data_IF_741136277884
#
_entry.id   IF_741136277884
#
_cell.length_a   1.000
_cell.length_b   1.000
_cell.length_c   1.000
_cell.angle_alpha   90.00
_cell.angle_beta   90.00
_cell.angle_gamma   90.00
#
_symmetry.space_group_name_H-M   'P 1'
#
loop_
_entity.id
_entity.type
_entity.pdbx_description
1 polymer ?
#
# COMPACT_ATOMS: atom_id res chain seq x y z
N UNK A 1 11.35 17.01 -26.23
CA UNK A 1 10.15 17.35 -25.71
C UNK A 1 10.64 17.11 -24.64
N UNK A 2 10.02 18.23 -23.50
CA UNK A 2 10.11 18.49 -22.29
C UNK A 2 8.77 17.28 -21.61
N UNK A 3 9.14 16.93 -20.55
CA UNK A 3 8.99 16.07 -19.57
C UNK A 3 8.40 16.46 -18.27
N UNK A 4 6.91 15.49 -18.49
CA UNK A 4 6.14 16.19 -16.64
C UNK A 4 6.11 14.78 -16.47
N UNK A 5 6.89 14.61 -15.18
CA UNK A 5 6.46 13.11 -14.31
C UNK A 5 5.57 13.38 -13.10
N UNK A 6 4.08 12.26 -13.64
CA UNK A 6 3.21 12.53 -12.49
C UNK A 6 3.04 11.17 -12.36
N UNK A 7 3.31 10.88 -10.60
CA UNK A 7 3.19 9.69 -9.63
C UNK A 7 1.58 9.50 -9.57
N UNK A 8 1.54 8.20 -9.66
CA UNK A 8 0.12 7.86 -9.35
C UNK A 8 0.21 6.68 -8.87
N UNK A 9 -1.36 6.17 -8.08
CA UNK A 9 -1.64 5.25 -7.33
C UNK A 9 -2.13 3.87 -8.82
N UNK A 10 -1.72 2.85 -8.43
CA UNK A 10 -1.42 1.39 -9.80
C UNK A 10 -3.02 1.53 -10.08
N UNK A 11 -3.64 1.22 -8.91
CA UNK A 11 -5.78 0.78 -8.96
C UNK A 11 -6.03 2.06 -8.86
N UNK A 12 -6.07 3.14 -8.35
CA UNK A 12 -7.37 4.43 -8.56
C UNK A 12 -6.85 5.13 -9.51
N UNK A 13 -5.28 5.76 -10.04
CA UNK A 13 -4.76 6.53 -10.35
C UNK A 13 -5.20 7.61 -9.82
N UNK A 14 -5.49 7.73 -8.54
CA UNK A 14 -5.03 9.16 -8.11
C UNK A 14 -3.74 9.89 -7.65
N UNK A 15 -3.71 10.81 -7.78
CA UNK A 15 -2.18 11.25 -8.19
C UNK A 15 -1.65 11.56 -6.57
N UNK A 16 -0.68 10.98 -6.63
CA UNK A 16 0.84 10.85 -5.42
C UNK A 16 1.27 11.98 -5.57
N UNK A 17 1.83 12.35 -6.22
CA UNK A 17 3.07 13.27 -6.67
C UNK A 17 3.00 14.03 -8.27
N UNK A 18 3.13 15.12 -8.71
CA UNK A 18 3.22 16.21 -9.76
C UNK A 18 4.39 16.82 -9.56
N UNK A 19 5.66 16.54 -10.38
CA UNK A 19 6.91 17.11 -10.53
C UNK A 19 6.51 18.16 -11.42
N UNK A 20 8.08 19.15 -11.31
CA UNK A 20 7.79 20.33 -12.19
C UNK A 20 8.58 19.82 -13.65
N UNK A 21 8.01 20.77 -14.49
CA UNK A 21 8.25 20.17 -16.24
C UNK A 21 10.18 20.40 -16.26
N UNK A 22 10.63 18.96 -16.56
CA UNK A 22 11.91 19.20 -16.91
C UNK A 22 11.90 19.23 -18.20
N UNK A 23 12.78 20.69 -18.41
CA UNK A 23 13.03 21.17 -19.68
C UNK A 23 14.34 20.63 -20.34
N UNK A 24 13.76 20.75 -21.64
CA UNK A 24 14.85 20.27 -22.93
C UNK A 24 15.58 21.52 -23.25
N UNK A 25 16.49 21.08 -23.55
CA UNK A 25 17.27 22.34 -25.08
C UNK A 25 16.74 23.26 -25.31
N UNK A 26 15.65 22.68 -25.87
CA UNK A 26 14.24 23.98 -26.99
C UNK A 26 12.98 24.07 -25.91
N UNK A 27 13.58 24.05 -24.90
CA UNK A 27 12.42 24.70 -23.95
C UNK A 27 12.25 26.01 -23.87
N UNK A 28 10.53 25.96 -24.52
CA UNK A 28 10.14 27.36 -24.91
C UNK A 28 9.88 27.83 -26.76
N UNK A 29 10.50 27.25 -27.49
CA UNK A 29 10.43 27.54 -28.91
C UNK A 29 9.46 26.49 -29.33
N UNK A 30 9.05 27.13 -30.35
CA UNK A 30 7.60 26.72 -31.23
C UNK A 30 7.77 25.45 -31.41
N UNK A 31 6.47 24.26 -31.44
CA UNK A 31 6.93 23.11 -31.70
C UNK A 31 7.05 22.41 -30.63
N UNK A 32 6.98 22.49 -29.75
CA UNK A 32 7.85 21.56 -28.64
C UNK A 32 6.80 21.45 -27.33
N UNK A 33 6.14 20.72 -27.78
CA UNK A 33 4.74 20.02 -26.34
C UNK A 33 5.96 19.49 -25.11
N UNK A 34 5.03 19.72 -24.07
CA UNK A 34 5.46 18.98 -22.95
C UNK A 34 4.45 17.63 -22.63
N UNK A 35 5.27 16.68 -22.48
CA UNK A 35 4.31 15.28 -22.94
C UNK A 35 4.97 15.01 -20.88
N UNK A 36 3.53 14.53 -20.31
CA UNK A 36 3.20 14.11 -19.28
C UNK A 36 3.95 11.99 -19.23
N UNK A 37 4.56 11.92 -18.18
CA UNK A 37 4.90 10.50 -18.32
C UNK A 37 4.18 10.53 -16.59
N UNK A 38 3.51 8.90 -16.82
CA UNK A 38 3.09 8.79 -15.45
C UNK A 38 3.86 7.65 -15.02
N UNK A 39 4.42 7.42 -13.75
CA UNK A 39 4.74 6.66 -13.28
C UNK A 39 4.02 6.10 -11.75
N UNK A 40 3.91 4.94 -11.70
CA UNK A 40 3.04 4.20 -10.52
C UNK A 40 4.19 4.24 -9.39
N UNK A 41 3.79 4.75 -8.27
CA UNK A 41 4.22 4.10 -6.80
C UNK A 41 3.90 3.69 -5.80
N UNK A 42 2.54 3.02 -5.90
CA UNK A 42 1.92 2.31 -4.64
C UNK A 42 0.56 1.83 -5.07
N UNK A 43 -0.02 1.11 -4.37
CA UNK A 43 -1.16 -0.02 -4.97
C UNK A 43 -2.33 0.86 -4.68
N UNK A 44 -2.95 1.68 -3.40
CA UNK A 44 -4.18 2.62 -3.42
C UNK A 44 -4.02 3.92 -2.74
N UNK A 45 -4.53 4.46 -2.82
CA UNK A 45 -4.06 6.05 -2.08
C UNK A 45 -4.99 5.94 -0.57
N UNK A 46 -4.59 6.43 0.33
CA UNK A 46 -5.48 6.75 1.20
C UNK A 46 -6.90 6.56 1.84
N UNK A 47 -7.46 7.11 0.81
CA UNK A 47 -9.14 7.22 0.50
C UNK A 47 -9.37 6.00 -0.16
N UNK A 48 -8.61 5.39 -0.68
CA UNK A 48 -9.32 3.48 -1.59
C UNK A 48 -8.23 2.82 -0.74
N UNK A 49 -8.02 2.64 0.37
CA UNK A 49 -7.25 2.10 1.17
C UNK A 49 -8.14 1.69 2.08
N UNK A 50 -8.76 0.61 2.23
CA UNK A 50 -9.62 -0.13 2.67
C UNK A 50 -9.89 0.29 4.64
N UNK A 51 -9.66 1.44 4.98
CA UNK A 51 -9.45 1.77 6.06
C UNK A 51 -11.31 2.09 6.53
N UNK A 52 -12.08 2.00 5.46
CA UNK A 52 -13.46 2.76 5.67
C UNK A 52 -14.40 1.34 6.38
N UNK A 53 -14.05 0.60 6.33
CA UNK A 53 -14.83 -1.32 6.71
C UNK A 53 -14.74 -1.19 8.24
N UNK A 54 -13.72 -0.66 9.43
CA UNK A 54 -13.67 -0.86 10.86
C UNK A 54 -14.66 0.06 11.72
N UNK A 55 -15.66 1.27 11.46
CA UNK A 55 -16.34 1.71 11.76
C UNK A 55 -17.97 1.21 11.96
N UNK A 56 -18.33 -0.26 11.67
CA UNK A 56 -19.47 -0.78 11.97
C UNK A 56 -19.06 -2.13 12.64
N UNK A 57 -18.90 -2.27 13.83
CA UNK A 57 -19.50 -3.95 14.17
C UNK A 57 -20.38 -3.57 15.46
N UNK A 58 -21.57 -4.50 15.11
CA UNK A 58 -21.30 -5.91 15.39
C UNK A 58 -22.23 -6.51 14.33
N UNK A 59 -21.48 -8.05 13.91
CA UNK A 59 -22.59 -8.94 13.49
C UNK A 59 -21.83 -9.45 11.94
N UNK A 60 -21.03 -8.83 11.19
CA UNK A 60 -20.62 -9.24 9.60
C UNK A 60 -19.91 -10.03 9.40
N UNK A 61 -20.16 -11.40 10.13
CA UNK A 61 -19.13 -12.49 9.12
C UNK A 61 -20.16 -12.70 7.68
N UNK A 62 -18.82 -11.62 6.82
CA UNK A 62 -18.60 -12.62 5.77
C UNK A 62 -17.38 -12.50 5.56
N UNK A 63 -16.69 -13.64 5.78
CA UNK A 63 -15.93 -14.60 5.39
C UNK A 63 -15.67 -14.53 3.96
N UNK A 64 -14.32 -13.52 3.50
CA UNK A 64 -13.88 -13.81 1.84
C UNK A 64 -12.63 -14.96 2.25
N UNK A 65 -13.58 -15.59 1.28
CA UNK A 65 -12.09 -16.79 1.16
C UNK A 65 -11.04 -16.91 0.29
N UNK A 66 -10.05 -16.52 0.98
CA UNK A 66 -9.00 -16.22 0.22
C UNK A 66 -7.82 -18.04 0.55
N UNK A 67 -8.67 -18.47 -0.53
CA UNK A 67 -8.04 -19.97 -0.95
C UNK A 67 -6.30 -20.05 -1.03
N UNK A 68 -5.45 -20.44 0.12
CA UNK A 68 -4.48 -20.25 0.09
C UNK A 68 -3.90 -21.29 1.14
N UNK A 69 -4.77 -22.28 1.21
CA UNK A 69 -4.31 -23.70 1.80
C UNK A 69 -2.91 -23.90 1.42
N UNK A 70 -1.76 -23.80 2.76
CA UNK A 70 -0.41 -24.74 2.71
C UNK A 70 -0.57 -25.97 4.08
N UNK A 71 -1.05 -27.21 3.70
CA UNK A 71 -0.81 -28.08 4.69
C UNK A 71 0.19 -28.53 5.37
N UNK A 72 0.21 -28.94 6.96
CA UNK A 72 1.24 -29.64 7.11
C UNK A 72 2.21 -28.78 7.98
N UNK A 73 2.47 -29.44 9.57
CA UNK A 73 2.77 -30.04 10.42
C UNK A 73 2.23 -29.68 11.70
N UNK A 74 2.17 -30.08 12.52
CA UNK A 74 1.72 -30.28 14.16
C UNK A 74 2.87 -29.55 15.02
N UNK A 75 2.77 -29.08 16.16
CA UNK A 75 2.92 -29.14 17.33
C UNK A 75 2.62 -28.47 18.35
N UNK A 76 1.56 -29.36 19.20
CA UNK A 76 0.62 -29.16 20.47
C UNK A 76 1.85 -29.53 21.50
N UNK A 77 2.24 -28.84 22.41
CA UNK A 77 2.35 -28.67 23.37
C UNK A 77 2.21 -27.54 24.39
N UNK A 78 1.09 -27.76 25.21
CA UNK A 78 0.33 -27.04 25.81
C UNK A 78 0.94 -27.49 27.28
N UNK A 79 1.42 -27.04 27.95
CA UNK A 79 2.13 -27.07 29.34
C UNK A 79 1.71 -25.88 30.34
N UNK A 80 1.38 -26.32 31.28
CA UNK A 80 0.84 -25.48 32.56
C UNK A 80 1.24 -25.81 33.44
N UNK A 81 1.40 -24.43 34.35
CA UNK A 81 1.98 -24.61 35.78
C UNK A 81 3.05 -24.34 36.90
N UNK A 82 3.09 -23.48 37.73
CA UNK A 82 4.08 -23.32 38.63
C UNK A 82 4.99 -22.81 38.32
N UNK A 83 5.70 -22.04 39.37
CA UNK A 83 5.37 -21.01 40.66
C UNK A 83 6.48 -20.13 41.19
N UNK A 84 6.10 -19.40 42.55
CA UNK A 84 6.96 -18.87 42.76
C UNK A 84 8.31 -18.40 42.88
N UNK A 85 9.18 -17.65 43.55
CA UNK A 85 10.18 -16.74 44.55
C UNK A 85 11.46 -16.94 43.43
N UNK A 86 12.19 -15.85 43.67
CA UNK A 86 12.65 -14.94 44.77
C UNK A 86 14.00 -14.13 44.30
N UNK A 87 13.97 -12.80 44.89
CA UNK A 87 14.81 -11.84 44.57
C UNK A 87 16.15 -12.50 44.78
N UNK A 88 17.56 -11.72 44.02
CA UNK A 88 18.50 -11.71 44.45
C UNK A 88 19.86 -11.92 42.85
N UNK A 89 20.10 -10.77 42.47
CA UNK A 89 21.59 -10.46 42.26
C UNK A 89 21.84 -9.02 42.47
#
# INVERSE_FOLDING_TARGET
>A
MCYKVVERYSVCKCLYFEHSIDPCSAYGQRGHGVQEKTVLVGYTCDKHSGRGIYAVSPGARRWSDSGYGSQDLSGNESGSEGEEEYWEI
#
